data_IF_321084020426
#
_entry.id   IF_321084020426
#
_cell.length_a   1.000
_cell.length_b   1.000
_cell.length_c   1.000
_cell.angle_alpha   90.00
_cell.angle_beta   90.00
_cell.angle_gamma   90.00
#
_symmetry.space_group_name_H-M   'P 1'
#
loop_
_entity.id
_entity.type
_entity.pdbx_description
1 polymer ?
#
# COMPACT_ATOMS: atom_id res chain seq x y z
N UNK A 1 14.95 -22.05 -25.73
CA UNK A 1 13.46 -21.82 -25.19
C UNK A 1 14.29 -22.31 -23.53
N UNK A 2 13.96 -21.35 -22.87
CA UNK A 2 13.69 -22.49 -20.83
C UNK A 2 11.76 -22.38 -20.87
N UNK A 3 11.99 -23.57 -20.41
CA UNK A 3 10.77 -23.98 -20.32
C UNK A 3 9.85 -23.14 -19.06
N UNK A 4 8.34 -23.20 -19.44
CA UNK A 4 7.36 -22.44 -18.69
C UNK A 4 7.57 -23.07 -17.18
N UNK A 5 8.20 -24.02 -16.51
CA UNK A 5 8.70 -24.40 -14.99
C UNK A 5 9.74 -23.30 -14.55
N UNK A 6 10.17 -22.70 -15.05
CA UNK A 6 10.52 -21.38 -13.94
C UNK A 6 9.84 -20.00 -13.89
N UNK A 7 9.25 -19.70 -14.41
CA UNK A 7 8.22 -18.57 -13.91
C UNK A 7 7.14 -18.74 -13.15
N UNK A 8 6.88 -19.99 -12.68
CA UNK A 8 6.02 -20.71 -11.32
C UNK A 8 6.87 -20.48 -10.36
N UNK A 9 8.04 -21.09 -10.15
CA UNK A 9 8.66 -21.33 -9.23
C UNK A 9 9.21 -19.72 -8.32
N UNK A 10 9.34 -18.74 -8.93
CA UNK A 10 9.81 -17.42 -8.58
C UNK A 10 8.58 -16.91 -7.88
N UNK A 11 7.11 -16.66 -8.14
CA UNK A 11 5.96 -16.55 -7.72
C UNK A 11 5.53 -17.28 -6.66
N UNK A 12 5.69 -18.52 -6.08
CA UNK A 12 5.90 -19.30 -5.12
C UNK A 12 6.69 -18.84 -4.05
N UNK A 13 8.10 -18.44 -3.85
CA UNK A 13 8.72 -18.01 -3.16
C UNK A 13 8.27 -17.00 -2.20
N UNK A 14 7.10 -15.95 -2.56
CA UNK A 14 6.62 -15.51 -2.11
C UNK A 14 5.60 -15.25 -1.39
N UNK A 15 4.86 -16.19 -1.67
CA UNK A 15 3.61 -17.33 -0.39
C UNK A 15 4.68 -17.69 0.41
N UNK A 16 5.03 -17.32 2.15
CA UNK A 16 5.54 -18.06 3.07
C UNK A 16 4.93 -19.85 3.03
N UNK A 17 5.50 -20.37 3.25
CA UNK A 17 5.49 -21.77 2.92
C UNK A 17 4.35 -22.00 4.58
N UNK A 18 3.25 -22.30 4.01
CA UNK A 18 2.15 -23.61 4.95
C UNK A 18 2.98 -24.96 4.89
N UNK A 19 3.78 -24.87 6.11
CA UNK A 19 4.07 -26.39 6.57
C UNK A 19 2.66 -26.83 6.86
N UNK A 20 1.93 -28.26 6.27
CA UNK A 20 1.23 -28.56 7.06
C UNK A 20 1.82 -29.61 8.07
N UNK A 21 2.00 -28.73 9.45
CA UNK A 21 2.20 -29.77 10.70
C UNK A 21 1.06 -30.56 10.77
N UNK A 22 1.53 -31.90 10.91
CA UNK A 22 0.88 -33.42 11.20
C UNK A 22 0.23 -33.01 12.42
N UNK A 23 -1.01 -33.45 12.61
CA UNK A 23 -1.63 -33.32 14.11
C UNK A 23 -1.30 -33.74 15.31
N UNK A 24 -1.09 -32.98 15.84
CA UNK A 24 -0.99 -33.20 17.53
C UNK A 24 -2.46 -33.24 18.05
N UNK A 25 -2.67 -34.78 18.46
CA UNK A 25 -3.96 -34.85 19.01
C UNK A 25 -3.92 -34.13 20.82
N UNK A 26 -4.87 -33.36 20.65
CA UNK A 26 -5.48 -32.16 21.82
C UNK A 26 -5.76 -33.22 22.67
N UNK A 27 -5.52 -33.59 23.90
CA UNK A 27 -6.09 -34.41 24.79
C UNK A 27 -7.35 -33.20 25.09
N UNK A 28 -9.05 -33.85 25.65
CA UNK A 28 -10.05 -32.78 25.60
C UNK A 28 -9.61 -32.42 27.42
N UNK A 29 -9.92 -31.37 27.14
CA UNK A 29 -10.22 -30.22 28.48
C UNK A 29 -9.64 -28.55 28.60
N UNK A 30 -8.77 -28.52 28.13
CA UNK A 30 -8.38 -26.72 27.51
C UNK A 30 -9.33 -26.40 26.14
N UNK A 31 -10.17 -25.04 26.21
CA UNK A 31 -9.91 -24.43 25.52
C UNK A 31 -8.97 -23.72 24.94
N UNK A 32 -7.82 -24.55 24.27
CA UNK A 32 -7.03 -23.66 23.65
C UNK A 32 -7.22 -22.34 23.29
N UNK A 33 -7.11 -20.89 23.63
CA UNK A 33 -7.45 -19.81 23.15
C UNK A 33 -7.13 -19.82 21.84
N UNK A 34 -7.59 -19.41 20.77
CA UNK A 34 -7.19 -18.91 19.63
C UNK A 34 -6.76 -17.84 19.27
N UNK A 35 -5.19 -17.87 19.26
CA UNK A 35 -4.83 -16.54 18.69
C UNK A 35 -4.98 -15.65 17.99
N UNK A 36 -5.26 -14.30 17.90
CA UNK A 36 -5.48 -13.19 17.25
C UNK A 36 -4.73 -13.20 16.04
N UNK A 37 -5.08 -13.12 14.91
CA UNK A 37 -4.04 -13.10 14.02
C UNK A 37 -3.73 -11.61 13.29
N UNK A 38 -2.52 -11.69 13.14
CA UNK A 38 -1.67 -10.45 12.53
C UNK A 38 -1.94 -9.91 10.94
N UNK A 39 -3.20 -11.30 10.51
CA UNK A 39 -2.52 -10.98 9.13
C UNK A 39 -4.44 -10.78 8.61
N UNK A 40 -4.47 -10.45 7.41
CA UNK A 40 -5.90 -10.27 6.84
C UNK A 40 -7.08 -9.44 7.72
N UNK A 41 -6.66 -8.06 8.20
CA UNK A 41 -7.35 -7.57 9.16
C UNK A 41 -8.55 -7.42 8.42
N UNK A 42 -9.18 -6.69 7.69
CA UNK A 42 -10.29 -6.29 7.30
C UNK A 42 -11.53 -7.92 7.35
N UNK A 43 -10.94 -9.15 7.08
CA UNK A 43 -11.44 -10.66 6.51
C UNK A 43 -12.02 -10.69 8.34
N UNK A 44 -11.49 -10.55 9.43
CA UNK A 44 -11.57 -10.24 10.70
C UNK A 44 -12.56 -9.85 11.14
N UNK A 45 -13.14 -8.66 10.77
CA UNK A 45 -14.56 -8.00 10.95
C UNK A 45 -15.62 -7.85 9.79
N UNK A 46 -15.17 -8.90 9.30
CA UNK A 46 -16.80 -9.61 7.93
C UNK A 46 -17.52 -10.35 9.18
N UNK A 47 -19.15 -9.45 9.26
CA UNK A 47 -20.35 -9.62 9.89
C UNK A 47 -21.21 -9.48 8.89
N UNK A 48 -22.57 -9.56 9.67
CA UNK A 48 -24.07 -9.29 9.04
C UNK A 48 -24.27 -8.02 8.36
N UNK A 49 -22.82 -7.00 8.40
CA UNK A 49 -23.01 -5.65 7.93
C UNK A 49 -22.40 -5.92 6.19
N UNK A 50 -21.65 -6.37 5.93
CA UNK A 50 -21.01 -6.92 4.72
C UNK A 50 -21.80 -8.06 4.19
N UNK A 51 -22.45 -9.04 4.85
CA UNK A 51 -23.71 -9.98 4.25
C UNK A 51 -24.78 -9.09 3.45
N UNK A 52 -25.40 -8.48 4.51
CA UNK A 52 -27.08 -7.18 4.09
C UNK A 52 -26.57 -6.54 3.06
N UNK A 53 -25.22 -6.37 2.63
CA UNK A 53 -24.88 -4.93 1.89
C UNK A 53 -24.41 -6.12 0.26
N UNK A 54 -24.22 -7.19 0.14
CA UNK A 54 -23.92 -8.22 -0.87
C UNK A 54 -25.39 -9.24 -1.39
N UNK A 55 -26.36 -8.99 0.08
CA UNK A 55 -28.28 -9.52 -0.40
C UNK A 55 -28.61 -8.77 -0.79
N UNK A 56 -28.59 -7.45 -0.85
CA UNK A 56 -28.79 -6.37 -1.34
C UNK A 56 -29.01 -5.87 -2.79
N UNK A 57 -27.41 -6.40 -3.46
CA UNK A 57 -27.47 -6.83 -4.43
C UNK A 57 -27.67 -7.44 -5.42
N UNK A 58 -27.76 -8.80 -4.52
CA UNK A 58 -28.52 -10.20 -5.39
C UNK A 58 -29.81 -9.77 -5.16
N UNK A 59 -30.65 -9.35 -4.28
CA UNK A 59 -32.01 -9.14 -4.45
C UNK A 59 -32.57 -7.99 -5.41
N UNK A 60 -31.96 -7.07 -5.75
CA UNK A 60 -32.31 -6.54 -6.64
C UNK A 60 -31.72 -7.13 -8.40
N UNK A 61 -30.89 -7.52 -8.58
CA UNK A 61 -30.30 -8.07 -9.87
C UNK A 61 -29.81 -6.95 -10.14
N UNK A 62 -29.09 -6.17 -9.41
CA UNK A 62 -28.48 -4.52 -10.46
C UNK A 62 -27.08 -4.82 -10.12
N UNK A 63 -26.16 -5.75 -10.44
CA UNK A 63 -24.83 -5.61 -10.02
C UNK A 63 -23.92 -4.43 -10.72
N UNK A 64 -24.23 -4.29 -11.63
CA UNK A 64 -23.78 -2.58 -12.43
C UNK A 64 -23.75 -1.59 -11.61
N UNK A 65 -22.78 -0.73 -11.55
CA UNK A 65 -22.80 1.13 -10.89
C UNK A 65 -23.88 1.60 -11.69
N UNK A 66 -23.98 1.31 -12.58
CA UNK A 66 -24.85 2.60 -13.61
C UNK A 66 -26.02 2.37 -13.88
N UNK A 67 -26.71 1.13 -14.19
CA UNK A 67 -27.89 0.71 -14.63
C UNK A 67 -28.39 -0.84 -14.81
N UNK A 68 -29.51 -1.02 -15.16
CA UNK A 68 -29.91 -2.33 -14.73
C UNK A 68 -31.50 -2.85 -15.27
N UNK A 69 -31.59 -3.81 -15.55
CA UNK A 69 -33.20 -4.57 -15.98
C UNK A 69 -34.20 -3.87 -15.34
N UNK A 70 -35.36 -2.65 -15.25
CA UNK A 70 -36.08 -2.96 -14.07
C UNK A 70 -35.83 -1.82 -13.31
N UNK A 71 -34.92 -1.13 -13.23
CA UNK A 71 -34.96 -0.10 -12.38
C UNK A 71 -33.13 0.95 -12.06
N UNK A 72 -32.96 1.38 -10.93
CA UNK A 72 -31.99 1.37 -10.61
C UNK A 72 -30.81 0.88 -9.98
N UNK A 73 -29.81 0.72 -9.28
CA UNK A 73 -28.84 0.31 -8.87
C UNK A 73 -29.34 0.18 -7.38
N UNK A 74 -28.45 -0.27 -6.26
CA UNK A 74 -28.49 -0.16 -5.21
C UNK A 74 -27.56 0.70 -4.66
N UNK A 75 -26.78 1.57 -5.55
CA UNK A 75 -26.33 2.68 -5.56
C UNK A 75 -24.70 2.31 -4.36
N UNK A 76 -24.05 1.16 -4.29
CA UNK A 76 -23.07 0.53 -3.20
C UNK A 76 -22.21 1.00 -3.30
N UNK A 77 -21.32 1.06 -4.71
CA UNK A 77 -20.28 1.68 -5.00
C UNK A 77 -20.36 3.40 -5.00
N UNK A 78 -21.36 4.11 -5.19
CA UNK A 78 -21.89 5.51 -5.07
C UNK A 78 -21.57 6.27 -3.56
N UNK A 79 -22.05 5.28 -2.91
CA UNK A 79 -22.18 5.45 -1.00
C UNK A 79 -20.91 5.47 -0.57
N UNK A 80 -20.15 4.30 -1.34
CA UNK A 80 -18.87 4.14 -1.07
C UNK A 80 -17.74 5.39 -1.10
N UNK A 81 -18.01 5.86 -2.30
CA UNK A 81 -17.42 6.58 -2.85
C UNK A 81 -17.31 8.12 -2.31
N UNK A 82 -19.10 8.29 -1.90
CA UNK A 82 -18.92 8.97 -0.66
C UNK A 82 -18.76 9.01 0.53
N UNK A 83 -19.01 7.86 0.86
CA UNK A 83 -18.05 7.71 2.25
C UNK A 83 -16.96 7.76 3.09
N UNK A 84 -16.26 7.07 1.91
CA UNK A 84 -14.98 6.80 1.57
C UNK A 84 -14.04 8.02 1.29
N UNK A 85 -14.96 8.83 0.49
CA UNK A 85 -13.92 10.64 -0.23
C UNK A 85 -14.27 11.27 1.35
N UNK A 86 -15.17 11.28 1.77
CA UNK A 86 -15.64 12.19 2.90
C UNK A 86 -13.88 11.98 4.10
N UNK A 87 -14.13 10.43 4.86
CA UNK A 87 -13.56 9.93 5.56
C UNK A 87 -11.82 10.61 5.02
N UNK A 88 -11.85 10.62 4.00
CA UNK A 88 -10.20 10.53 3.32
C UNK A 88 -10.36 12.37 3.39
N UNK A 89 -11.08 13.02 3.57
CA UNK A 89 -11.64 14.56 3.78
C UNK A 89 -11.35 14.84 1.90
N UNK A 90 -11.31 14.20 0.97
CA UNK A 90 -11.47 14.25 -0.26
C UNK A 90 -12.90 14.58 -1.14
N UNK A 91 -12.44 15.52 -1.81
CA UNK A 91 -14.03 16.64 -2.71
C UNK A 91 -14.60 14.74 -3.61
N UNK A 92 -13.36 14.61 -4.39
CA UNK A 92 -13.84 13.70 -5.71
C UNK A 92 -13.36 11.85 -4.78
N UNK A 93 -14.25 10.91 -4.96
CA UNK A 93 -13.42 9.81 -4.65
C UNK A 93 -13.86 8.63 -5.75
N UNK A 94 -12.98 8.03 -5.95
CA UNK A 94 -13.69 6.82 -7.58
C UNK A 94 -13.24 5.10 -7.27
N UNK A 95 -14.55 4.49 -7.01
CA UNK A 95 -14.19 3.60 -7.11
C UNK A 95 -13.71 2.56 -7.97
N UNK A 96 -12.15 1.46 -8.10
CA UNK A 96 -11.92 1.31 -8.73
C UNK A 96 -11.49 -0.53 -8.90
N UNK A 97 -11.13 -1.17 -9.88
CA UNK A 97 -11.50 -2.37 -9.51
C UNK A 97 -9.92 -3.21 -8.59
N UNK A 98 -8.86 -2.78 -8.65
CA UNK A 98 -7.57 -2.91 -7.99
C UNK A 98 -6.80 -1.78 -7.65
N UNK A 99 -5.81 -1.70 -7.00
CA UNK A 99 -4.83 -0.96 -6.19
C UNK A 99 -3.77 -0.24 -7.83
N UNK A 100 -3.70 -1.32 -8.46
CA UNK A 100 -3.19 -1.37 -10.02
C UNK A 100 -3.58 -0.49 -10.61
N UNK A 101 -5.17 -0.84 -10.76
CA UNK A 101 -6.09 0.24 -11.69
C UNK A 101 -5.89 1.52 -10.84
N UNK A 102 -6.17 1.58 -9.95
CA UNK A 102 -5.89 2.99 -9.05
C UNK A 102 -4.61 3.74 -9.47
N UNK A 103 -3.59 2.79 -9.57
CA UNK A 103 -2.57 4.02 -9.95
C UNK A 103 -1.86 4.21 -11.47
N UNK A 104 -2.72 3.18 -12.51
CA UNK A 104 -2.89 3.41 -13.91
C UNK A 104 -3.95 4.33 -14.11
N UNK A 105 -4.73 4.63 -13.66
CA UNK A 105 -6.32 5.80 -13.18
C UNK A 105 -5.62 7.24 -12.65
N UNK A 106 -4.71 6.88 -11.91
CA UNK A 106 -3.57 8.15 -11.60
C UNK A 106 -2.88 8.55 -12.64
N UNK A 107 -1.88 7.76 -13.45
CA UNK A 107 -1.11 8.03 -14.07
C UNK A 107 -1.60 8.41 -15.76
N UNK A 108 -2.96 8.19 -15.75
CA UNK A 108 -3.59 9.23 -16.90
C UNK A 108 -4.44 10.19 -16.45
N UNK A 109 -4.64 10.30 -15.41
CA UNK A 109 -5.24 12.03 -14.49
C UNK A 109 -4.00 12.85 -14.54
N UNK A 110 -2.80 12.30 -14.53
CA UNK A 110 -1.82 13.59 -14.62
C UNK A 110 -1.24 13.15 -15.27
N UNK A 111 -1.93 12.71 -17.11
CA UNK A 111 -1.54 12.90 -18.09
C UNK A 111 0.36 12.37 -18.14
N UNK A 112 1.05 11.29 -17.33
CA UNK A 112 1.97 10.54 -17.48
C UNK A 112 1.97 10.05 -18.69
N UNK A 113 3.07 10.18 -19.23
CA UNK A 113 3.02 9.57 -20.92
C UNK A 113 4.71 9.29 -21.31
N UNK A 114 4.72 8.92 -22.10
CA UNK A 114 6.26 8.66 -22.84
C UNK A 114 6.58 10.18 -22.74
N UNK A 115 8.45 10.27 -22.49
CA UNK A 115 9.09 11.29 -22.30
C UNK A 115 9.00 11.35 -21.07
N UNK A 116 8.19 10.95 -20.23
CA UNK A 116 7.99 12.02 -19.30
C UNK A 116 8.30 11.05 -17.70
N UNK A 117 9.03 11.26 -16.61
CA UNK A 117 9.83 10.61 -15.99
C UNK A 117 8.91 10.82 -14.35
N UNK A 118 8.83 9.52 -13.95
CA UNK A 118 7.99 9.11 -12.71
C UNK A 118 8.98 8.89 -11.37
N UNK A 119 9.20 9.71 -10.23
CA UNK A 119 10.15 9.48 -9.37
C UNK A 119 9.03 8.49 -8.23
N UNK A 120 9.80 7.66 -7.84
CA UNK A 120 9.28 6.32 -6.44
C UNK A 120 10.36 5.87 -5.80
N UNK A 121 10.19 6.08 -4.37
CA UNK A 121 10.67 4.72 -3.68
C UNK A 121 11.70 3.55 -4.26
N UNK A 122 12.87 3.08 -4.35
CA UNK A 122 13.40 1.98 -4.36
C UNK A 122 12.68 0.42 -3.76
N UNK A 123 11.99 1.43 -2.52
CA UNK A 123 11.17 0.06 -1.95
C UNK A 123 10.27 -0.06 -1.94
N UNK A 124 9.20 -0.59 -2.74
CA UNK A 124 7.56 -0.73 -2.56
C UNK A 124 7.15 -1.92 -3.32
N UNK A 125 6.04 -1.88 -3.38
CA UNK A 125 5.13 -2.81 -4.19
C UNK A 125 5.81 -2.64 -5.75
N UNK A 126 5.16 -3.49 -6.42
CA UNK A 126 5.93 -3.57 -8.10
C UNK A 126 4.58 -2.77 -8.78
N UNK A 127 3.40 -2.82 -8.15
CA UNK A 127 2.42 -1.79 -8.95
C UNK A 127 2.66 -0.27 -9.34
N UNK A 128 3.61 0.17 -8.15
CA UNK A 128 3.91 1.03 -8.75
C UNK A 128 4.77 1.77 -10.01
N UNK A 129 5.95 0.75 -10.19
CA UNK A 129 6.97 0.73 -11.40
C UNK A 129 5.85 0.27 -12.45
N UNK A 130 5.01 -0.71 -12.46
CA UNK A 130 4.56 -0.97 -13.51
C UNK A 130 3.39 0.11 -14.27
N UNK A 131 2.80 0.69 -13.38
CA UNK A 131 2.18 1.33 -13.92
C UNK A 131 2.46 2.58 -14.12
N UNK A 132 3.95 3.11 -13.92
CA UNK A 132 4.54 4.60 -14.94
C UNK A 132 5.12 3.49 -15.94
N UNK A 133 5.56 2.35 -16.31
CA UNK A 133 6.34 1.57 -17.36
C UNK A 133 4.66 1.52 -18.45
N UNK A 134 3.56 1.23 -17.92
CA UNK A 134 2.03 0.81 -18.90
C UNK A 134 1.88 2.51 -19.22
N UNK A 135 2.25 3.52 -18.93
CA UNK A 135 2.07 4.49 -19.23
C UNK A 135 2.91 5.24 -20.28
N UNK A 136 3.95 4.26 -20.75
CA UNK A 136 5.31 4.48 -21.47
C UNK A 136 5.89 5.46 -21.02
N UNK A 137 5.98 5.77 -19.79
CA UNK A 137 7.20 7.09 -19.15
C UNK A 137 8.06 6.20 -18.52
N UNK A 138 8.96 6.57 -17.91
CA UNK A 138 9.87 6.15 -17.35
C UNK A 138 10.60 6.48 -15.97
N UNK A 139 10.74 4.46 -15.13
CA UNK A 139 10.83 5.32 -13.44
C UNK A 139 12.11 5.52 -13.18
N UNK A 140 12.10 6.25 -12.12
CA UNK A 140 13.21 7.09 -11.78
C UNK A 140 13.13 6.65 -10.15
N UNK A 141 14.81 6.04 -10.07
CA UNK A 141 14.24 4.99 -8.26
C UNK A 141 14.42 6.52 -7.02
N UNK A 142 14.11 6.84 -5.99
CA UNK A 142 15.07 7.20 -4.91
C UNK A 142 14.99 6.09 -3.79
N UNK A 143 16.43 6.43 -3.32
CA UNK A 143 16.34 6.37 -2.11
C UNK A 143 15.53 6.43 -1.05
N UNK A 144 15.62 5.38 0.04
CA UNK A 144 14.48 5.67 1.21
C UNK A 144 15.58 5.99 2.47
N UNK A 145 14.69 6.55 3.30
CA UNK A 145 15.38 7.00 4.79
C UNK A 145 15.10 5.85 5.67
N UNK A 146 15.13 6.03 6.78
CA UNK A 146 15.23 5.34 8.28
C UNK A 146 13.58 4.75 8.60
N UNK A 147 12.66 5.44 7.67
CA UNK A 147 11.14 5.99 7.99
C UNK A 147 10.42 4.77 7.31
N UNK A 148 11.18 4.34 6.38
CA UNK A 148 11.17 3.20 4.98
C UNK A 148 10.78 4.04 4.25
N UNK A 149 10.17 4.89 3.77
CA UNK A 149 9.55 6.03 2.87
C UNK A 149 10.92 6.43 1.86
N UNK A 150 10.18 7.16 0.80
CA UNK A 150 11.36 7.99 0.38
C UNK A 150 11.80 9.34 0.65
N UNK A 151 13.27 9.20 0.76
CA UNK A 151 13.72 10.16 1.26
C UNK A 151 13.94 11.22 0.24
N UNK A 152 13.13 12.39 1.10
CA UNK A 152 13.10 13.93 0.86
C UNK A 152 14.76 14.15 -0.05
N UNK A 153 15.73 14.25 0.30
CA UNK A 153 17.26 14.52 0.13
C UNK A 153 17.46 13.72 -1.06
N UNK A 154 16.92 12.47 -1.69
CA UNK A 154 17.58 11.73 -2.64
C UNK A 154 16.37 12.45 -3.40
N UNK A 155 15.01 12.52 -3.50
CA UNK A 155 14.28 13.19 -4.50
C UNK A 155 15.14 14.54 -5.46
N UNK A 156 15.06 15.07 -4.75
CA UNK A 156 15.88 16.47 -5.48
C UNK A 156 16.69 15.94 -6.18
N UNK A 157 18.20 15.31 -5.62
CA UNK A 157 18.92 14.60 -6.69
C UNK A 157 18.24 13.95 -7.80
N UNK A 158 17.53 13.42 -7.80
CA UNK A 158 16.98 12.55 -8.86
C UNK A 158 15.81 13.50 -10.08
N UNK A 159 15.42 14.64 -10.19
CA UNK A 159 14.70 15.45 -10.60
C UNK A 159 15.64 15.86 -11.90
N UNK A 160 15.05 16.01 -12.92
CA UNK A 160 15.30 16.31 -13.91
C UNK A 160 14.12 17.06 -14.91
N UNK A 161 14.63 17.85 -15.70
CA UNK A 161 13.10 18.35 -16.77
C UNK A 161 12.21 17.64 -17.38
N UNK A 162 12.18 16.22 -17.61
CA UNK A 162 11.37 15.00 -17.34
C UNK A 162 10.46 14.61 -16.14
N UNK A 163 10.53 15.01 -15.05
CA UNK A 163 10.21 14.82 -14.12
C UNK A 163 8.50 15.33 -13.98
N UNK A 164 7.98 14.92 -13.91
CA UNK A 164 6.28 15.12 -14.41
C UNK A 164 5.70 14.34 -12.80
N UNK A 165 6.01 14.09 -12.19
CA UNK A 165 5.53 12.86 -10.84
C UNK A 165 6.41 12.90 -9.74
N UNK A 166 6.37 12.31 -8.74
CA UNK A 166 6.74 12.06 -7.37
C UNK A 166 5.75 11.15 -6.91
N UNK A 167 6.04 9.69 -6.98
CA UNK A 167 5.10 8.77 -5.81
C UNK A 167 5.61 8.85 -4.33
N UNK A 168 4.78 9.63 -3.68
CA UNK A 168 4.81 9.04 -2.54
C UNK A 168 4.39 8.08 -1.63
N UNK A 169 4.78 7.01 -1.43
CA UNK A 169 4.48 5.46 -0.69
C UNK A 169 4.47 6.17 0.64
N UNK A 170 3.21 5.70 1.70
CA UNK A 170 3.26 5.45 2.71
C UNK A 170 3.19 3.83 3.02
N UNK A 171 4.84 3.49 3.28
CA UNK A 171 5.17 1.97 3.35
C UNK A 171 4.79 1.97 4.81
N UNK A 172 4.17 0.34 5.20
CA UNK A 172 3.85 -0.30 6.25
C UNK A 172 3.13 0.29 7.27
N UNK A 173 2.16 1.40 6.76
CA UNK A 173 1.62 1.95 7.87
C UNK A 173 1.99 3.59 8.45
N UNK A 174 3.21 3.69 8.13
CA UNK A 174 3.87 4.80 8.39
C UNK A 174 3.43 6.10 7.29
N UNK A 175 3.34 7.37 7.86
CA UNK A 175 3.08 8.37 6.40
C UNK A 175 4.31 8.89 5.70
N UNK A 176 4.38 8.96 5.01
CA UNK A 176 5.98 9.50 4.35
C UNK A 176 5.64 11.19 4.97
N UNK A 177 7.09 11.52 4.50
CA UNK A 177 7.26 13.18 5.21
C UNK A 177 6.64 14.02 4.04
N UNK A 178 5.68 14.71 4.47
CA UNK A 178 4.93 15.37 3.58
C UNK A 178 5.40 17.10 3.71
N UNK A 179 5.48 17.05 4.50
CA UNK A 179 6.61 18.34 5.32
C UNK A 179 7.67 18.72 3.92
N UNK A 180 8.02 17.78 3.92
CA UNK A 180 9.51 17.73 3.11
C UNK A 180 9.73 17.64 1.79
N UNK A 181 8.28 16.85 1.35
CA UNK A 181 8.16 16.03 0.08
C UNK A 181 7.39 17.66 -0.93
N UNK A 182 6.36 17.56 -0.36
CA UNK A 182 5.22 18.89 -0.97
C UNK A 182 6.07 20.19 -1.05
N UNK A 183 7.11 20.82 -0.59
CA UNK A 183 7.97 21.93 -0.95
C UNK A 183 9.03 21.62 -1.98
N UNK A 184 9.67 20.65 -1.81
CA UNK A 184 10.01 20.10 -3.32
C UNK A 184 9.61 20.11 -4.36
N UNK A 185 8.08 19.39 -4.66
CA UNK A 185 7.38 19.28 -5.58
C UNK A 185 7.29 20.74 -6.38
N UNK A 186 6.39 21.07 -5.02
CA UNK A 186 5.85 22.39 -5.85
C UNK A 186 7.23 23.77 -6.51
N UNK A 187 8.50 23.65 -5.89
CA UNK A 187 9.33 24.32 -6.12
C UNK A 187 9.94 23.90 -7.66
N UNK A 188 9.66 22.49 -8.07
CA UNK A 188 10.17 22.47 -9.62
C UNK A 188 8.45 21.83 -10.04
N UNK A 189 7.30 22.34 -9.81
CA UNK A 189 6.13 22.27 -10.56
C UNK A 189 5.88 20.79 -10.79
N UNK A 190 6.07 20.09 -10.10
CA UNK A 190 5.79 18.49 -9.98
C UNK A 190 5.16 18.09 -9.57
N UNK A 191 4.31 17.38 -9.62
CA UNK A 191 2.85 16.55 -9.05
C UNK A 191 3.31 15.90 -8.09
N UNK A 192 2.16 15.46 -6.96
CA UNK A 192 2.31 14.53 -6.23
C UNK A 192 1.16 13.53 -6.00
N UNK A 193 1.38 12.08 -6.54
CA UNK A 193 0.84 11.04 -6.08
C UNK A 193 1.03 10.43 -4.86
N UNK A 194 0.07 10.13 -3.82
CA UNK A 194 -0.09 9.53 -2.85
C UNK A 194 -0.52 8.36 -2.94
N UNK A 195 0.69 7.56 -2.42
CA UNK A 195 0.23 5.82 -2.29
C UNK A 195 -0.16 5.31 -1.35
N UNK A 196 -1.22 5.42 -0.92
CA UNK A 196 -2.00 4.98 0.67
C UNK A 196 -2.54 3.32 0.63
N UNK A 197 -1.71 2.33 -0.34
CA UNK A 197 -2.25 1.77 -0.79
C UNK A 197 -1.67 0.13 0.79
N UNK A 198 -0.65 1.03 1.58
CA UNK A 198 -0.07 0.43 2.82
C UNK A 198 -0.73 1.11 3.92
N UNK A 199 -1.17 1.82 4.23
CA UNK A 199 -1.64 2.87 5.14
C UNK A 199 -3.24 3.80 5.22
N UNK A 200 -4.08 2.54 4.56
CA UNK A 200 -5.41 2.98 4.53
C UNK A 200 -5.63 3.10 5.93
N UNK A 201 -6.34 4.31 6.56
CA UNK A 201 -6.80 4.80 7.75
C UNK A 201 -5.76 5.39 8.59
N UNK A 202 -4.47 6.13 8.00
CA UNK A 202 -3.22 6.48 8.88
C UNK A 202 -3.32 7.47 8.32
N UNK A 203 -2.76 8.71 8.96
CA UNK A 203 -2.65 10.19 9.32
C UNK A 203 -1.55 11.18 9.03
N UNK A 204 -1.11 11.93 8.41
CA UNK A 204 0.12 12.33 8.84
C UNK A 204 -0.56 13.92 9.59
N UNK A 205 -0.13 14.45 10.47
CA UNK A 205 -0.24 15.28 11.18
C UNK A 205 -2.10 15.70 11.49
N UNK A 206 -2.42 14.94 11.96
CA UNK A 206 -3.79 15.00 11.98
C UNK A 206 -4.90 14.87 10.68
N UNK A 207 -4.30 15.00 9.16
CA UNK A 207 -4.75 14.66 8.17
C UNK A 207 -4.62 13.27 7.61
N UNK A 208 -5.69 12.84 7.44
CA UNK A 208 -5.86 11.49 6.61
C UNK A 208 -4.57 11.55 5.12
N UNK A 209 -3.58 10.39 5.35
CA UNK A 209 -2.79 10.28 3.94
C UNK A 209 -4.14 9.74 2.89
N UNK A 210 -3.06 10.63 1.27
CA UNK A 210 -3.88 10.81 0.75
C UNK A 210 -5.05 11.92 -0.06
N UNK A 211 -4.86 13.12 1.27
CA UNK A 211 -5.71 14.53 1.24
C UNK A 211 -4.73 15.52 1.10
N UNK A 212 -3.37 15.50 0.59
CA UNK A 212 -2.39 16.34 0.90
C UNK A 212 -1.43 16.20 -0.85
N UNK A 213 -1.36 15.26 -1.44
CA UNK A 213 -1.01 15.52 -2.62
C UNK A 213 -2.04 16.17 -3.61
N UNK A 214 -1.40 15.68 -4.89
CA UNK A 214 -2.31 16.49 -6.24
C UNK A 214 -3.56 14.88 -6.15
N UNK A 215 -3.28 13.82 -6.08
CA UNK A 215 -4.10 12.74 -6.34
C UNK A 215 -3.17 11.67 -5.54
N UNK A 216 -4.54 10.78 -5.04
CA UNK A 216 -4.21 9.82 -4.31
C UNK A 216 -4.95 8.50 -4.66
N UNK A 217 -4.08 6.95 -4.28
CA UNK A 217 -4.42 5.92 -4.38
C UNK A 217 -4.62 4.73 -3.43
N UNK A 218 -5.76 3.62 -3.65
CA UNK A 218 -6.02 3.10 -2.31
C UNK A 218 -5.98 1.83 -2.91
N UNK A 219 -5.70 0.98 -2.00
CA UNK A 219 -5.52 -0.55 -2.21
C UNK A 219 -6.48 -1.24 -1.39
N UNK A 220 -7.40 -1.92 -1.67
CA UNK A 220 -8.45 -2.56 -1.25
C UNK A 220 -8.84 -4.17 -1.29
N UNK A 221 -7.63 -4.82 -1.93
CA UNK A 221 -6.80 -6.46 -1.85
C UNK A 221 -7.04 -6.77 -0.91
N UNK A 222 -7.03 -8.21 0.02
CA UNK A 222 -7.57 -8.97 0.71
C UNK A 222 -6.06 -8.46 1.96
N UNK A 223 -4.90 -8.25 1.56
CA UNK A 223 -4.17 -7.56 2.44
C UNK A 223 -4.07 -6.26 2.97
N UNK A 224 -4.66 -5.68 3.01
CA UNK A 224 -5.36 -4.41 3.14
C UNK A 224 -5.66 -4.39 4.68
N UNK A 225 -5.97 -2.44 5.36
CA UNK A 225 -6.62 -2.77 6.34
C UNK A 225 -8.39 -2.94 6.25
N UNK A 226 -8.67 -2.51 4.93
CA UNK A 226 -10.39 -2.97 4.91
C UNK A 226 -10.11 -3.35 3.84
N UNK A 227 -11.26 -4.42 2.80
CA UNK A 227 -10.72 -5.08 2.12
C UNK A 227 -12.13 -5.51 1.40
N UNK A 228 -12.04 -6.09 -0.14
CA UNK A 228 -13.36 -6.58 -0.73
C UNK A 228 -12.79 -7.77 -0.98
N UNK A 229 -11.53 -8.17 -0.85
CA UNK A 229 -11.02 -9.34 -1.53
C UNK A 229 -10.04 -8.95 -2.65
N UNK A 230 -10.24 -8.42 -3.84
CA UNK A 230 -9.73 -7.80 -4.64
C UNK A 230 -11.20 -5.80 -4.64
N UNK A 231 -10.08 -4.88 -4.94
CA UNK A 231 -10.87 -3.55 -5.36
C UNK A 231 -10.03 -1.98 -5.03
N UNK A 232 -10.04 -1.28 -4.97
CA UNK A 232 -8.90 0.36 -5.10
C UNK A 232 -10.29 1.55 -5.15
N UNK A 233 -9.49 2.60 -4.84
CA UNK A 233 -9.86 4.12 -4.95
C UNK A 233 -8.61 4.92 -5.60
N UNK A 234 -9.26 6.14 -5.96
CA UNK A 234 -8.67 7.41 -6.28
C UNK A 234 -9.37 8.49 -5.86
N UNK A 235 -8.68 9.06 -5.40
CA UNK A 235 -8.83 10.33 -4.53
C UNK A 235 -8.32 11.61 -4.79
N UNK A 236 -8.83 12.68 -5.14
CA UNK A 236 -8.65 13.96 -5.76
C UNK A 236 -9.36 15.27 -5.07
N UNK A 237 -8.63 16.47 -4.80
CA UNK A 237 -9.66 17.82 -4.64
C UNK A 237 -9.74 18.36 -5.86
N UNK A 238 -9.04 18.04 -7.18
CA UNK A 238 -9.50 18.77 -8.09
C UNK A 238 -9.99 17.90 -9.33
N UNK A 239 -10.90 18.97 -10.25
CA UNK A 239 -12.29 18.24 -10.64
C UNK A 239 -11.65 18.07 -11.96
N UNK A 240 -10.44 18.44 -12.74
CA UNK A 240 -10.11 18.37 -13.65
C UNK A 240 -8.86 16.89 -13.43
N UNK A 241 -8.68 16.30 -12.89
CA UNK A 241 -7.93 14.82 -12.55
C UNK A 241 -9.10 14.05 -12.66
N UNK A 242 -10.28 14.47 -11.47
CA UNK A 242 -11.51 13.49 -11.21
C UNK A 242 -11.88 13.16 -12.93
N UNK A 243 -11.94 14.38 -13.22
CA UNK A 243 -12.79 14.01 -14.91
C UNK A 243 -11.84 13.25 -15.56
N UNK A 244 -10.47 13.15 -15.82
CA UNK A 244 -9.64 12.50 -16.43
C UNK A 244 -9.89 11.18 -16.24
N UNK A 245 -9.66 10.57 -14.31
CA UNK A 245 -9.86 9.32 -13.59
C UNK A 245 -11.34 8.76 -13.97
N UNK A 246 -11.87 9.47 -14.03
CA UNK A 246 -13.30 8.98 -14.50
C UNK A 246 -13.80 8.58 -15.64
N UNK A 247 -13.04 9.57 -16.60
CA UNK A 247 -13.07 9.16 -17.84
C UNK A 247 -11.96 8.14 -18.14
N UNK A 248 -10.90 8.05 -17.71
CA UNK A 248 -9.89 6.65 -18.00
C UNK A 248 -10.31 5.47 -17.53
N UNK A 249 -10.97 5.31 -16.37
CA UNK A 249 -11.60 3.54 -15.53
C UNK A 249 -13.21 3.47 -16.13
N UNK A 250 -13.80 4.39 -17.12
CA UNK A 250 -14.89 3.94 -18.15
C UNK A 250 -14.58 3.98 -19.34
N UNK A 251 -13.67 3.26 -20.13
CA UNK A 251 -13.43 3.41 -21.58
C UNK A 251 -13.77 4.73 -21.93
N UNK A 252 -13.50 5.84 -22.13
CA UNK A 252 -13.51 7.29 -22.38
C UNK A 252 -14.54 8.11 -22.10
N UNK A 253 -15.36 7.34 -21.73
CA UNK A 253 -16.91 7.79 -20.97
C UNK A 253 -16.96 8.56 -19.35
N UNK A 254 -17.64 9.75 -19.28
CA UNK A 254 -18.26 10.39 -17.96
C UNK A 254 -19.26 9.69 -17.75
N UNK A 255 -19.96 9.32 -16.91
CA UNK A 255 -21.32 8.69 -16.95
C UNK A 255 -21.74 9.43 -15.86
N UNK A 256 -23.39 9.54 -15.80
CA UNK A 256 -24.53 10.39 -15.21
C UNK A 256 -23.73 11.33 -13.80
N UNK A 257 -23.55 10.63 -12.87
CA UNK A 257 -23.72 10.55 -11.38
C UNK A 257 -22.08 11.22 -11.26
N UNK A 258 -20.72 11.11 -12.21
CA UNK A 258 -19.12 11.32 -11.94
C UNK A 258 -19.67 12.65 -12.80
N UNK A 259 -20.18 12.70 -14.25
CA UNK A 259 -20.71 13.85 -14.92
C UNK A 259 -21.34 15.17 -13.66
N UNK A 260 -22.41 14.84 -12.85
CA UNK A 260 -22.77 15.63 -12.21
C UNK A 260 -21.93 16.11 -11.08
N UNK A 261 -21.09 15.08 -10.61
CA UNK A 261 -20.27 15.77 -9.61
C UNK A 261 -18.92 16.61 -10.20
N UNK A 262 -18.71 16.58 -11.35
CA UNK A 262 -17.78 17.49 -11.99
C UNK A 262 -18.36 18.91 -12.44
N UNK A 263 -19.61 18.73 -12.57
CA UNK A 263 -20.67 19.47 -13.36
C UNK A 263 -20.65 20.16 -14.62
N UNK A 264 -19.49 21.03 -14.95
CA UNK A 264 -19.48 21.20 -16.98
C UNK A 264 -18.37 20.46 -16.64
N UNK A 265 -18.81 19.11 -17.53
CA UNK A 265 -17.18 18.53 -18.31
C UNK A 265 -16.11 19.22 -18.95
N UNK A 266 -15.05 19.34 -19.16
CA UNK A 266 -14.15 20.50 -19.71
C UNK A 266 -13.23 19.65 -20.76
N UNK A 267 -13.34 18.01 -20.27
CA UNK A 267 -12.39 17.44 -21.50
C UNK A 267 -13.42 16.44 -22.57
N UNK A 268 -12.32 16.81 -23.96
CA UNK A 268 -13.26 15.78 -24.72
C UNK A 268 -12.97 13.46 -24.37
N UNK A 269 -13.58 12.91 -25.04
CA UNK A 269 -13.42 11.68 -24.57
C UNK A 269 -12.19 11.20 -25.23
N UNK A 270 -11.30 10.27 -24.13
CA UNK A 270 -10.18 9.88 -25.00
C UNK A 270 -10.03 8.41 -24.49
N UNK A 271 -8.84 7.37 -25.10
CA UNK A 271 -8.73 6.06 -24.61
C UNK A 271 -8.60 5.69 -23.40
N UNK A 272 -10.03 5.06 -22.97
CA UNK A 272 -9.12 4.33 -21.13
C UNK A 272 -9.54 3.03 -21.38
N UNK A 273 -9.25 2.17 -20.12
CA UNK A 273 -9.70 1.53 -19.94
C UNK A 273 -11.19 0.96 -18.94
N UNK A 274 -11.48 -0.49 -18.98
CA UNK A 274 -12.48 -1.06 -17.67
C UNK A 274 -11.89 -0.74 -16.51
N UNK A 275 -11.91 -0.13 -15.74
CA UNK A 275 -11.76 -0.71 -14.13
C UNK A 275 -13.06 -0.13 -13.73
N UNK A 276 -14.07 -0.58 -13.90
CA UNK A 276 -15.42 0.16 -12.89
C UNK A 276 -15.84 -1.17 -11.76
N UNK A 277 -15.39 -0.67 -10.17
CA UNK A 277 -15.98 -1.23 -9.35
C UNK A 277 -17.40 -2.16 -9.75
N UNK A 278 -17.54 -3.17 -9.46
CA UNK A 278 -18.70 -3.45 -9.16
C UNK A 278 -19.73 -3.64 -8.27
N UNK A 279 -21.38 -3.74 -8.11
CA UNK A 279 -22.01 -3.20 -6.97
C UNK A 279 -21.78 -3.75 -5.99
N UNK A 280 -21.27 -5.58 -6.09
CA UNK A 280 -20.62 -6.44 -4.90
C UNK A 280 -19.89 -5.92 -4.37
N UNK A 281 -18.74 -4.99 -4.70
CA UNK A 281 -17.52 -4.97 -4.69
C UNK A 281 -17.37 -4.07 -3.80
N UNK A 282 -18.42 -3.05 -4.10
CA UNK A 282 -18.62 -1.51 -3.78
C UNK A 282 -19.50 -2.17 -1.91
N UNK A 283 -20.83 -2.85 -1.98
CA UNK A 283 -20.80 -2.98 -0.58
C UNK A 283 -20.46 -3.65 0.30
N UNK A 284 -19.27 -4.31 -0.12
CA UNK A 284 -18.30 -4.55 0.78
C UNK A 284 -17.46 -3.91 1.86
N UNK A 285 -17.37 -2.91 0.53
CA UNK A 285 -16.23 -1.85 0.76
C UNK A 285 -16.86 -1.05 1.46
N UNK A 286 -18.20 -0.79 1.41
CA UNK A 286 -18.71 0.23 1.92
C UNK A 286 -19.29 -0.21 4.04
N UNK A 287 -19.21 -1.62 4.37
CA UNK A 287 -19.56 -1.73 5.30
C UNK A 287 -17.86 -1.87 5.58
N UNK A 288 -17.00 -1.81 5.43
CA UNK A 288 -15.50 -2.17 5.71
C UNK A 288 -15.35 -0.96 6.04
N UNK A 289 -15.61 0.14 5.37
CA UNK A 289 -15.26 1.61 5.57
C UNK A 289 -15.58 2.56 6.74
N UNK A 290 -16.95 1.84 6.97
CA UNK A 290 -17.78 2.39 8.57
C UNK A 290 -17.12 1.60 9.60
N UNK A 291 -16.12 0.40 9.66
CA UNK A 291 -15.26 -0.10 10.50
C UNK A 291 -13.96 0.37 10.55
N UNK A 292 -13.52 0.98 9.85
CA UNK A 292 -11.87 1.33 9.77
C UNK A 292 -11.65 1.92 10.91
N UNK A 293 -11.70 3.16 11.55
CA UNK A 293 -11.75 3.57 12.52
C UNK A 293 -11.65 2.76 14.14
N UNK A 294 -12.54 1.44 13.87
CA UNK A 294 -12.43 0.30 15.33
C UNK A 294 -11.29 -0.54 14.29
N UNK A 295 -10.43 -1.27 13.31
CA UNK A 295 -9.16 -1.78 12.84
C UNK A 295 -8.02 -1.12 13.24
N UNK A 296 -7.97 0.28 12.68
CA UNK A 296 -7.16 0.99 13.03
C UNK A 296 -6.59 1.07 14.35
N UNK A 297 -7.54 1.65 15.30
CA UNK A 297 -7.92 1.91 16.47
C UNK A 297 -6.77 0.72 17.42
N UNK A 298 -7.51 -0.57 17.22
CA UNK A 298 -7.14 -2.18 17.23
C UNK A 298 -6.00 -2.03 17.56
N UNK A 299 -5.16 -2.13 16.00
CA UNK A 299 -3.47 -1.56 15.41
C UNK A 299 -2.93 -1.22 16.23
N UNK A 300 -3.43 0.23 16.36
CA UNK A 300 -2.54 1.39 17.01
C UNK A 300 -2.13 1.26 18.17
N UNK A 301 -3.60 0.64 19.24
CA UNK A 301 -3.46 0.53 20.59
C UNK A 301 -2.17 -0.90 21.29
N UNK A 302 -2.30 -1.63 20.45
CA UNK A 302 -1.01 -3.10 20.17
C UNK A 302 -0.02 -2.43 19.84
N UNK A 303 0.25 -1.65 19.10
CA UNK A 303 1.74 -0.88 18.80
C UNK A 303 2.14 -0.37 19.81
N UNK A 304 1.18 0.54 20.18
CA UNK A 304 1.47 1.35 21.55
C UNK A 304 1.73 0.98 22.88
N UNK A 305 0.60 0.08 23.19
CA UNK A 305 1.65 -0.92 24.09
C UNK A 305 3.20 -1.71 23.99
N UNK A 306 3.34 -2.38 22.87
CA UNK A 306 4.59 -3.19 22.65
C UNK A 306 5.68 -1.83 22.29
N UNK A 307 5.66 -0.89 21.47
CA UNK A 307 6.76 0.55 22.01
C UNK A 307 6.90 0.65 23.34
N UNK A 308 5.63 1.03 24.13
CA UNK A 308 5.77 1.56 25.39
C UNK A 308 6.61 0.40 26.53
N UNK A 309 6.30 -0.75 26.54
CA UNK A 309 6.82 -1.70 27.01
C UNK A 309 8.29 -1.96 26.56
N UNK A 310 8.94 -1.69 25.59
CA UNK A 310 10.24 -2.13 25.19
C UNK A 310 11.01 -0.62 24.90
N UNK A 311 10.66 0.78 25.10
CA UNK A 311 11.10 1.67 24.56
C UNK A 311 12.17 1.91 25.56
N UNK A 312 12.55 1.47 27.20
CA UNK A 312 13.61 1.82 27.39
C UNK A 312 14.10 0.54 27.48
N UNK A 313 14.36 -0.08 26.65
CA UNK A 313 15.81 -1.22 26.21
C UNK A 313 17.01 -0.16 25.98
N UNK A 314 17.96 -0.58 26.59
CA UNK A 314 19.15 0.32 26.12
C UNK A 314 19.81 0.16 24.90
N UNK A 315 20.09 0.93 23.98
CA UNK A 315 20.44 1.17 23.00
C UNK A 315 19.17 0.78 21.70
N UNK A 316 18.15 0.34 22.44
CA UNK A 316 16.99 0.36 21.19
C UNK A 316 16.86 1.03 20.21
N UNK A 317 16.98 0.96 18.59
CA UNK A 317 16.31 1.69 17.50
C UNK A 317 15.18 1.11 17.19
N UNK A 318 14.41 2.08 16.82
CA UNK A 318 12.63 1.70 15.97
C UNK A 318 13.13 2.37 14.22
N UNK A 319 11.91 2.07 13.82
CA UNK A 319 12.15 2.40 12.42
C UNK A 319 12.21 4.19 12.55
N UNK A 320 12.12 5.11 11.96
CA UNK A 320 11.83 6.64 12.05
C UNK A 320 10.39 6.32 11.88
N UNK A 321 9.78 7.17 12.62
CA UNK A 321 8.56 7.48 12.22
C UNK A 321 7.70 9.35 11.93
N UNK A 322 7.74 9.45 10.98
CA UNK A 322 7.33 11.15 10.61
C UNK A 322 5.72 11.50 11.29
N UNK A 323 5.23 11.11 11.68
CA UNK A 323 4.18 10.86 12.60
C UNK A 323 3.63 9.87 13.41
N UNK A 324 4.39 9.61 14.61
CA UNK A 324 3.99 8.34 15.61
C UNK A 324 2.40 8.02 15.69
N UNK A 325 1.70 9.01 15.79
CA UNK A 325 0.31 9.25 16.12
C UNK A 325 -0.70 9.33 14.67
N UNK A 326 -0.18 9.37 13.43
CA UNK A 326 -0.77 8.50 12.31
C UNK A 326 -0.58 7.48 11.65
N UNK A 327 0.65 7.23 12.32
CA UNK A 327 1.16 5.52 11.83
C UNK A 327 0.24 4.78 12.46
N UNK A 328 0.11 3.80 11.35
CA UNK A 328 -1.24 2.39 12.14
C UNK A 328 -0.79 1.63 12.52
N UNK A 329 0.64 1.05 12.87
CA UNK A 329 1.41 0.71 13.47
C UNK A 329 1.08 -1.25 12.94
N UNK A 330 1.46 -1.39 11.93
CA UNK A 330 1.40 -2.48 11.20
C UNK A 330 1.95 -3.62 11.73
N UNK A 331 3.51 -3.07 12.17
CA UNK A 331 4.13 -3.52 12.82
C UNK A 331 5.46 -3.08 13.92
N UNK A 332 6.04 -3.58 14.46
CA UNK A 332 7.04 -2.65 15.54
C UNK A 332 8.29 -3.00 14.61
N UNK A 333 8.74 -2.44 14.24
CA UNK A 333 10.21 -2.62 13.35
C UNK A 333 11.38 -2.08 14.34
N UNK A 334 12.38 -3.03 14.82
CA UNK A 334 13.77 -2.80 15.35
C UNK A 334 14.75 -2.96 14.65
N UNK A 335 15.92 -1.93 14.97
CA UNK A 335 16.71 -1.77 13.91
C UNK A 335 17.75 -2.02 14.81
N UNK A 336 19.25 -2.89 13.95
CA UNK A 336 20.49 -3.13 14.40
C UNK A 336 21.53 -2.87 13.73
N UNK A 337 22.86 -3.06 13.95
CA UNK A 337 24.02 -2.08 13.34
C UNK A 337 24.33 -2.96 11.86
N UNK A 338 23.87 -4.53 12.12
CA UNK A 338 24.32 -5.77 11.02
C UNK A 338 23.07 -6.38 10.75
N UNK A 339 23.22 -7.15 9.51
CA UNK A 339 22.09 -8.28 8.85
C UNK A 339 22.14 -9.57 10.08
N UNK A 340 23.59 -9.40 10.78
CA UNK A 340 23.84 -10.92 11.15
C UNK A 340 23.25 -10.75 12.59
N UNK A 341 22.90 -9.57 13.25
CA UNK A 341 22.32 -9.22 14.27
C UNK A 341 20.57 -8.99 14.00
N UNK A 342 20.18 -8.59 13.27
CA UNK A 342 18.98 -8.99 12.81
C UNK A 342 18.41 -10.22 12.87
N UNK A 343 19.50 -10.90 12.04
CA UNK A 343 19.09 -12.53 11.87
C UNK A 343 19.17 -13.06 13.20
N UNK A 344 19.65 -13.13 13.82
CA UNK A 344 19.95 -13.68 15.06
C UNK A 344 19.32 -13.49 16.16
N UNK A 345 18.60 -12.31 15.98
CA UNK A 345 17.46 -12.00 16.80
C UNK A 345 15.87 -12.54 16.18
N UNK A 346 15.85 -12.23 14.72
CA UNK A 346 14.56 -12.94 14.83
C UNK A 346 14.53 -14.80 14.61
N UNK A 347 15.94 -14.97 14.71
CA UNK A 347 15.90 -16.43 15.43
C UNK A 347 15.64 -16.60 16.69
N UNK A 348 16.00 -16.09 17.25
CA UNK A 348 16.01 -15.96 18.77
C UNK A 348 14.43 -15.72 19.16
N UNK A 349 13.70 -15.08 18.61
CA UNK A 349 12.34 -14.44 18.80
C UNK A 349 11.45 -15.41 18.62
N UNK A 350 12.02 -16.46 17.37
CA UNK A 350 11.71 -17.52 16.73
C UNK A 350 10.94 -18.95 18.03
N UNK A 351 12.59 -18.58 18.69
CA UNK A 351 12.40 -19.90 19.53
C UNK A 351 11.36 -19.52 20.97
N UNK A 352 11.42 -17.92 21.20
CA UNK A 352 9.87 -17.67 22.09
C UNK A 352 8.67 -17.71 21.73
N UNK A 353 8.53 -17.77 20.60
CA UNK A 353 6.98 -18.34 19.55
C UNK A 353 6.24 -16.83 19.14
N UNK A 354 7.36 -16.26 18.70
CA UNK A 354 7.34 -15.16 18.27
C UNK A 354 7.62 -14.64 16.80
N UNK A 355 6.68 -14.53 16.39
CA UNK A 355 6.88 -14.22 14.67
C UNK A 355 7.06 -12.96 14.07
N UNK A 356 8.67 -12.57 13.27
CA UNK A 356 9.07 -11.59 13.10
C UNK A 356 9.73 -12.01 11.59
N UNK A 357 9.86 -10.72 10.95
CA UNK A 357 10.40 -10.87 8.92
C UNK A 357 11.25 -10.18 9.12
N UNK A 358 12.28 -9.59 8.28
CA UNK A 358 12.82 -8.37 7.62
C UNK A 358 11.45 -7.66 7.25
N UNK A 359 12.10 -6.09 6.59
CA UNK A 359 10.58 -5.54 6.42
C UNK A 359 10.04 -6.48 5.32
N UNK A 360 8.55 -6.58 5.10
CA UNK A 360 7.48 -7.14 4.06
C UNK A 360 6.35 -6.58 3.64
N UNK A 361 6.29 -7.63 2.40
CA UNK A 361 4.80 -6.61 1.64
C UNK A 361 5.13 -5.64 0.43
N UNK A 362 6.34 -5.99 0.30
CA UNK A 362 7.38 -4.71 -0.49
C UNK A 362 8.63 -4.96 -1.02
N UNK A 363 9.22 -4.88 -2.10
CA UNK A 363 10.16 -5.82 -2.78
C UNK A 363 11.01 -4.33 -3.52
N UNK A 364 12.33 -4.70 -2.87
CA UNK A 364 13.62 -3.48 -3.36
C UNK A 364 13.50 -3.60 -5.50
N UNK A 365 12.86 -3.02 -6.04
CA UNK A 365 12.72 -2.59 -6.99
C UNK A 365 13.75 -2.89 -8.58
N UNK A 366 14.82 -1.60 -7.54
CA UNK A 366 15.70 -1.85 -8.89
C UNK A 366 16.78 -3.43 -9.04
N UNK A 367 16.47 -4.07 -8.08
CA UNK A 367 17.30 -4.62 -8.19
C UNK A 367 16.36 -6.39 -8.67
N UNK A 368 15.47 -6.13 -9.04
CA UNK A 368 14.74 -7.38 -9.45
C UNK A 368 14.58 -7.39 -11.07
N UNK A 369 15.09 -8.81 -11.13
CA UNK A 369 15.71 -9.37 -12.56
C UNK A 369 15.01 -8.52 -13.79
N UNK A 370 13.36 -8.58 -13.72
CA UNK A 370 13.16 -8.24 -14.86
C UNK A 370 13.12 -6.72 -14.92
N UNK A 371 13.10 -5.68 -14.00
CA UNK A 371 13.25 -4.31 -14.00
C UNK A 371 14.76 -4.13 -14.39
N UNK A 372 16.19 -4.66 -13.66
CA UNK A 372 17.24 -4.12 -14.07
C UNK A 372 17.40 -4.79 -15.82
N UNK A 373 16.99 -5.94 -16.14
CA UNK A 373 16.56 -6.03 -17.74
C UNK A 373 15.62 -5.03 -18.64
N UNK A 374 15.17 -4.60 -17.89
CA UNK A 374 14.27 -3.54 -18.31
C UNK A 374 13.01 -4.74 -19.35
N UNK A 375 12.64 -5.67 -19.08
CA UNK A 375 12.03 -6.46 -19.59
C UNK A 375 10.57 -6.03 -19.52
N UNK A 376 9.85 -5.61 -20.74
CA UNK A 376 8.19 -5.34 -20.75
C UNK A 376 7.51 -6.50 -21.86
N UNK A 377 6.23 -5.68 -21.60
CA UNK A 377 5.53 -6.42 -22.46
C UNK A 377 5.77 -6.21 -24.20
N UNK A 378 6.36 -5.42 -24.66
CA UNK A 378 6.96 -5.56 -25.93
C UNK A 378 7.97 -5.15 -26.06
N UNK A 379 9.13 -5.25 -26.47
CA UNK A 379 10.68 -5.27 -26.93
C UNK A 379 10.93 -3.37 -27.21
N UNK A 380 9.90 -2.92 -27.81
CA UNK A 380 9.90 -1.18 -28.59
C UNK A 380 9.05 -0.73 -27.60
N UNK A 381 8.92 -1.33 -26.35
CA UNK A 381 7.87 0.11 -25.23
C UNK A 381 8.31 1.12 -25.15
N UNK A 382 7.86 2.08 -25.32
CA UNK A 382 8.16 3.29 -25.19
C UNK A 382 9.18 3.85 -24.04
N UNK A 383 9.06 3.34 -22.45
CA UNK A 383 9.83 3.77 -21.71
C UNK A 383 11.14 3.72 -21.79
N UNK A 384 11.14 2.33 -22.94
CA UNK A 384 12.97 1.82 -22.78
C UNK A 384 13.58 1.92 -24.00
N UNK A 385 12.98 2.87 -25.00
CA UNK A 385 13.46 3.05 -26.47
C UNK A 385 13.70 4.27 -26.68
N UNK A 386 13.01 5.61 -26.00
CA UNK A 386 14.36 6.74 -26.02
C UNK A 386 15.43 6.41 -25.67
N UNK A 387 16.41 8.02 -25.80
CA UNK A 387 17.80 7.63 -25.70
C UNK A 387 17.97 7.74 -24.12
N UNK A 388 16.60 8.44 -23.44
CA UNK A 388 17.27 8.37 -21.97
C UNK A 388 16.65 6.84 -21.31
N UNK A 389 16.06 6.72 -21.37
CA UNK A 389 15.07 4.79 -21.54
C UNK A 389 16.39 4.19 -21.59
N UNK A 390 16.98 4.01 -22.38
CA UNK A 390 17.89 3.43 -23.34
C UNK A 390 19.14 3.55 -21.94
N UNK A 391 19.59 4.50 -21.66
CA UNK A 391 20.57 5.23 -20.72
C UNK A 391 20.63 4.44 -19.32
N UNK A 392 19.48 5.09 -18.60
CA UNK A 392 19.34 4.71 -17.06
C UNK A 392 19.54 3.53 -16.87
N UNK A 393 19.97 2.99 -15.73
CA UNK A 393 20.71 2.06 -15.14
C UNK A 393 19.92 1.66 -13.68
N UNK A 394 19.57 0.60 -13.84
CA UNK A 394 19.43 -0.30 -12.50
C UNK A 394 19.81 -1.43 -11.89
N UNK A 395 19.81 -1.75 -10.68
CA UNK A 395 20.39 -2.61 -10.09
C UNK A 395 21.08 -2.00 -8.44
N UNK A 396 21.62 -3.04 -7.80
CA UNK A 396 22.23 -2.78 -6.47
C UNK A 396 22.32 -1.38 -6.42
N UNK A 397 23.71 -1.02 -7.81
CA UNK A 397 24.22 0.52 -7.90
C UNK A 397 22.92 2.08 -7.40
N UNK A 398 21.58 1.50 -7.94
CA UNK A 398 20.88 2.81 -7.75
C UNK A 398 20.29 3.14 -6.49
N UNK A 399 20.19 2.18 -5.21
CA UNK A 399 19.92 1.87 -3.99
C UNK A 399 20.51 1.51 -3.06
N UNK A 400 21.98 1.79 -2.66
CA UNK A 400 22.75 0.70 -1.86
C UNK A 400 22.29 1.65 -0.68
N UNK A 401 21.79 2.25 -0.08
CA UNK A 401 21.22 2.69 1.12
C UNK A 401 20.19 1.90 1.29
N UNK A 402 18.86 2.09 0.10
CA UNK A 402 18.04 1.45 0.68
C UNK A 402 17.73 0.01 0.97
N UNK A 403 19.17 -0.84 0.23
CA UNK A 403 19.32 -2.36 0.52
C UNK A 403 19.78 -2.21 2.06
N UNK A 404 20.94 -1.16 2.54
CA UNK A 404 21.63 -1.66 3.74
C UNK A 404 20.70 -1.02 4.67
N UNK A 405 20.04 -0.07 4.87
CA UNK A 405 18.57 -0.09 6.03
C UNK A 405 17.57 -1.29 5.92
N UNK A 406 17.48 -1.78 4.91
CA UNK A 406 16.08 -2.68 5.19
C UNK A 406 17.11 -4.01 5.72
N UNK A 407 17.94 -4.39 5.36
CA UNK A 407 18.76 -5.68 5.92
C UNK A 407 19.13 -5.43 7.19
N UNK A 408 19.28 -4.15 8.11
CA UNK A 408 19.14 -3.99 9.87
C UNK A 408 17.96 -3.71 10.11
N UNK A 409 17.27 -4.13 10.05
CA UNK A 409 15.54 -4.04 10.72
C UNK A 409 14.90 -5.22 10.49
N UNK A 410 14.35 -5.51 11.70
CA UNK A 410 13.17 -6.69 12.04
C UNK A 410 12.37 -6.21 12.12
N UNK A 411 10.45 -6.59 11.87
CA UNK A 411 9.51 -6.42 11.82
C UNK A 411 8.52 -7.85 12.99
N UNK A 412 7.97 -7.10 14.28
CA UNK A 412 6.74 -8.03 14.70
C UNK A 412 5.58 -7.59 14.16
N UNK A 413 4.80 -8.09 13.36
CA UNK A 413 3.69 -8.24 12.87
C UNK A 413 2.49 -7.91 14.19
N UNK A 414 1.98 -6.56 14.27
CA UNK A 414 0.44 -6.65 15.29
C UNK A 414 -0.61 -6.52 13.88
N UNK A 415 -1.77 -7.22 15.09
CA UNK A 415 -3.21 -7.56 14.29
C UNK A 415 -4.57 -6.38 15.05
N UNK A 416 -5.40 -5.84 14.90
CA UNK A 416 -6.15 -5.65 15.46
C UNK A 416 -6.96 -5.68 16.25
N UNK A 417 -6.94 -7.09 16.49
CA UNK A 417 -7.59 -7.88 17.55
C UNK A 417 -6.42 -8.57 19.13
N UNK A 418 -5.47 -7.84 18.44
CA UNK A 418 -4.39 -7.99 19.76
C UNK A 418 -4.72 -7.11 21.09
N UNK A 419 -4.67 -8.22 22.13
CA UNK A 419 -5.23 -7.71 23.46
C UNK A 419 -3.96 -7.15 24.22
N UNK A 420 -3.94 -6.72 25.96
CA UNK A 420 -3.14 -7.04 26.52
C UNK A 420 -1.94 -8.03 26.60
N UNK A 421 -2.67 -9.25 26.88
CA UNK A 421 -2.21 -10.45 27.02
C UNK A 421 -0.93 -10.78 25.16
N UNK A 422 -2.11 -10.79 24.41
CA UNK A 422 -1.06 -10.95 23.28
C UNK A 422 0.25 -9.74 22.61
N UNK A 423 0.04 -8.78 23.59
CA UNK A 423 1.09 -7.70 23.46
C UNK A 423 2.33 -8.07 24.53
N UNK A 424 1.98 -8.54 25.80
CA UNK A 424 2.71 -8.58 26.85
C UNK A 424 3.76 -9.91 26.45
N UNK A 425 3.47 -10.68 25.81
CA UNK A 425 4.01 -12.10 25.09
C UNK A 425 5.17 -11.33 24.17
N UNK A 426 4.57 -10.43 23.94
CA UNK A 426 6.07 -9.74 22.67
C UNK A 426 6.57 -9.26 23.59
N UNK A 427 6.39 -8.36 24.44
CA UNK A 427 7.49 -7.40 25.16
C UNK A 427 8.54 -8.58 26.03
N UNK A 428 7.77 -9.13 26.30
CA UNK A 428 8.42 -10.29 27.75
C UNK A 428 9.67 -10.89 26.53
N UNK A 429 9.12 -11.44 25.61
CA UNK A 429 9.71 -11.95 24.41
C UNK A 429 11.19 -11.11 23.60
N UNK A 430 10.85 -9.96 23.55
CA UNK A 430 11.49 -8.90 22.86
C UNK A 430 12.79 -8.23 24.29
N UNK A 431 11.98 -7.70 25.45
CA UNK A 431 12.86 -8.06 26.58
C UNK A 431 14.13 -9.03 26.85
N UNK A 432 13.67 -10.07 26.40
CA UNK A 432 14.68 -11.29 26.98
C UNK A 432 15.91 -11.43 25.87
N UNK A 433 15.53 -11.41 24.82
CA UNK A 433 16.21 -11.55 23.58
C UNK A 433 16.64 -10.51 23.20
N UNK A 434 16.73 -9.14 23.34
CA UNK A 434 17.09 -8.07 22.56
C UNK A 434 18.83 -8.53 23.11
N UNK A 435 18.69 -7.84 24.89
CA UNK A 435 20.08 -7.47 25.37
C UNK A 435 21.10 -8.80 24.72
N UNK A 436 20.48 -9.43 24.61
CA UNK A 436 21.28 -10.85 24.42
C UNK A 436 22.26 -11.14 22.66
N UNK A 437 21.55 -10.11 21.84
CA UNK A 437 22.07 -9.64 20.21
C UNK A 437 22.97 -8.60 20.52
N UNK A 438 22.29 -7.37 20.98
CA UNK A 438 23.00 -5.92 21.64
C UNK A 438 23.58 -5.88 22.76
N UNK A 439 25.10 -5.97 22.95
CA UNK A 439 25.80 -5.97 24.02
C UNK A 439 25.78 -4.51 23.60
N UNK A 440 25.42 -3.84 24.49
CA UNK A 440 25.91 -1.99 25.22
C UNK A 440 26.54 -1.70 25.91
N UNK A 441 28.07 -1.48 24.69
CA UNK A 441 29.49 -1.16 25.52
C UNK A 441 28.93 0.27 26.07
#
# INVERSE_FOLDING_TARGET
>A
MPSRRVFLASVAAAAGSAGKTKGQQSQPGSSARKKPSAEFYGPQFYDEKEKRQVLEVIDTRLPFRWYGPGGEPPMKVLTFEKEFGARMQCKYCLGVTSGTAALQTAMAALQIGPGDEVILPAWTWHSCYTAIVLAGALPVFAEIDESFNIDPNDIEKRITPHTKAIIAVHLQGNPADLDAILPIARKHGIRILEDCAQSVGGSYKGRPVGSMGDIAIYSLQLNKTITAGEGGAVTTNDPVLFERAGRFHDVGSLRGPHAKLVGKPQLEPFVGCNFRMSEFTGGVLLAQTRKLDTIVGGVRAAAGRVYQGIGDLPGIKFRYRSDPDGEIGVAVFVGFNSKEQRDAYMAALKKEGIPSSPPAGSVILPIQPYIEKKVTVHPAWPSFTSERGRQIQYGAACCPRTIDILNRFAGVPLGPKFNSEDTDEIVVAIRKVYPTIVRVT
#
